data_IF_474441952538
#
_entry.id   IF_474441952538
#
_cell.length_a   1.000
_cell.length_b   1.000
_cell.length_c   1.000
_cell.angle_alpha   90.00
_cell.angle_beta   90.00
_cell.angle_gamma   90.00
#
_symmetry.space_group_name_H-M   'P 1'
#
loop_
_entity.id
_entity.type
_entity.pdbx_description
1 polymer ?
#
# COMPACT_ATOMS: atom_id res chain seq x y z
N UNK A 1 -16.46 -6.78 1.51
CA UNK A 1 -15.55 -6.45 2.70
C UNK A 1 -16.23 -5.25 3.24
N UNK A 2 -15.80 -3.72 2.74
CA UNK A 2 -15.52 -2.68 4.12
C UNK A 2 -17.38 -2.24 3.44
N UNK A 3 -17.86 -2.26 2.61
CA UNK A 3 -18.88 -1.91 2.16
C UNK A 3 -20.59 -2.61 3.16
N UNK A 4 -19.90 -3.21 3.72
CA UNK A 4 -21.51 -3.98 4.47
C UNK A 4 -21.56 -3.93 5.96
N UNK A 5 -20.79 -3.09 6.85
CA UNK A 5 -20.75 -3.18 8.73
C UNK A 5 -19.80 -1.51 8.47
N UNK A 6 -20.15 -0.53 9.49
CA UNK A 6 -19.23 0.34 9.61
C UNK A 6 -18.06 0.17 10.77
N UNK A 7 -18.15 -0.89 11.47
CA UNK A 7 -17.11 -1.29 12.47
C UNK A 7 -15.70 -1.75 11.46
N UNK A 8 -15.82 -2.08 10.38
CA UNK A 8 -14.60 -2.76 9.57
C UNK A 8 -14.27 -1.19 8.72
N UNK A 9 -14.42 -0.62 8.44
CA UNK A 9 -13.98 0.62 8.02
C UNK A 9 -13.04 1.43 9.17
N UNK A 10 -12.72 1.29 10.28
CA UNK A 10 -11.43 1.45 11.41
C UNK A 10 -11.01 0.03 11.38
N UNK A 11 -10.90 -0.46 10.68
CA UNK A 11 -10.40 -1.95 11.03
C UNK A 11 -8.94 -1.77 9.68
N UNK A 12 -7.81 -2.08 10.64
CA UNK A 12 -6.48 -2.19 9.47
C UNK A 12 -6.40 -3.47 8.78
N UNK A 13 -6.64 -3.57 7.57
CA UNK A 13 -6.02 -4.77 6.73
C UNK A 13 -5.27 -6.32 7.17
N UNK A 14 -4.31 -5.88 8.34
CA UNK A 14 -4.04 -6.91 9.03
C UNK A 14 -4.71 -7.81 9.98
N UNK A 15 -5.53 -6.90 10.64
CA UNK A 15 -6.49 -7.69 11.07
C UNK A 15 -8.17 -8.84 10.55
N UNK A 16 -7.81 -8.28 9.32
CA UNK A 16 -9.05 -8.95 8.17
C UNK A 16 -9.02 -10.15 8.56
N UNK A 17 -8.04 -10.86 8.13
CA UNK A 17 -8.16 -12.13 7.85
C UNK A 17 -8.68 -13.11 9.10
N UNK A 18 -8.29 -12.38 10.33
CA UNK A 18 -8.79 -13.05 11.20
C UNK A 18 -10.72 -12.98 11.42
N UNK A 19 -11.46 -11.51 10.74
CA UNK A 19 -12.61 -11.56 10.91
C UNK A 19 -13.46 -12.16 9.57
N UNK A 20 -12.57 -12.24 8.72
CA UNK A 20 -13.30 -12.71 7.40
C UNK A 20 -12.83 -13.87 6.44
N UNK A 21 -13.54 -14.47 6.09
CA UNK A 21 -12.72 -15.45 4.73
C UNK A 21 -13.16 -15.07 3.39
N UNK A 22 -12.12 -15.18 2.18
CA UNK A 22 -12.90 -15.76 1.26
C UNK A 22 -13.64 -16.97 0.76
N UNK A 23 -14.56 -16.75 0.45
CA UNK A 23 -15.31 -18.04 -0.56
C UNK A 23 -15.42 -17.79 -1.83
N UNK A 24 -15.08 -18.77 -2.55
CA UNK A 24 -14.32 -19.20 -3.91
C UNK A 24 -15.26 -19.05 -4.51
N UNK A 25 -16.62 -19.80 -4.29
CA UNK A 25 -17.71 -20.24 -4.46
C UNK A 25 -18.40 -18.88 -5.51
N UNK A 26 -18.99 -17.58 -4.13
CA UNK A 26 -19.77 -16.54 -4.58
C UNK A 26 -18.79 -15.24 -4.68
N UNK A 27 -17.41 -15.52 -4.81
CA UNK A 27 -16.47 -14.58 -4.52
C UNK A 27 -16.49 -13.29 -3.76
N UNK A 28 -17.03 -13.80 -2.84
CA UNK A 28 -17.55 -13.18 -1.46
C UNK A 28 -16.44 -13.15 -0.50
N UNK A 29 -16.19 -11.90 0.19
CA UNK A 29 -15.45 -11.98 1.50
C UNK A 29 -17.04 -12.60 2.54
N UNK A 30 -16.66 -13.23 3.28
CA UNK A 30 -18.12 -13.69 4.10
C UNK A 30 -17.50 -13.96 5.65
N UNK A 31 -18.26 -12.92 6.84
CA UNK A 31 -17.38 -12.96 8.01
C UNK A 31 -17.21 -14.63 8.30
N UNK A 32 -15.55 -15.10 9.20
CA UNK A 32 -15.68 -16.06 9.34
C UNK A 32 -16.31 -16.73 10.57
N UNK A 33 -17.00 -18.16 9.42
CA UNK A 33 -17.38 -18.73 10.65
C UNK A 33 -16.66 -19.88 11.54
N UNK A 34 -16.13 -19.29 12.91
CA UNK A 34 -15.97 -20.13 13.70
C UNK A 34 -16.58 -21.34 14.30
N UNK A 35 -15.81 -22.58 14.35
CA UNK A 35 -16.71 -23.72 14.79
C UNK A 35 -16.76 -23.51 16.21
N UNK A 36 -18.19 -24.34 16.50
CA UNK A 36 -18.79 -23.44 17.60
C UNK A 36 -17.89 -24.60 19.05
N UNK A 37 -16.52 -25.16 18.93
CA UNK A 37 -16.70 -26.42 19.49
C UNK A 37 -15.85 -25.89 21.05
N UNK A 38 -15.94 -24.66 21.58
CA UNK A 38 -15.62 -23.56 22.70
C UNK A 38 -16.75 -22.77 22.89
N UNK A 39 -17.36 -23.45 23.88
CA UNK A 39 -17.97 -22.12 25.13
C UNK A 39 -17.49 -21.34 25.43
N UNK A 40 -16.36 -21.25 25.96
CA UNK A 40 -15.55 -19.76 26.08
C UNK A 40 -14.93 -19.27 25.46
N UNK A 41 -15.34 -17.81 24.93
CA UNK A 41 -14.86 -17.01 24.18
C UNK A 41 -13.01 -16.45 24.58
N UNK A 42 -13.11 -16.78 26.11
CA UNK A 42 -11.46 -16.44 26.75
C UNK A 42 -10.39 -17.59 26.30
N UNK A 43 -10.63 -19.12 25.79
CA UNK A 43 -10.02 -19.44 25.32
C UNK A 43 -10.07 -19.93 23.88
N UNK A 44 -10.43 -18.96 22.86
CA UNK A 44 -9.96 -18.70 21.27
C UNK A 44 -8.71 -18.47 20.93
N UNK A 45 -8.35 -19.58 19.95
CA UNK A 45 -6.88 -19.36 19.71
C UNK A 45 -7.14 -18.72 18.59
N UNK A 46 -6.17 -17.74 18.60
CA UNK A 46 -5.86 -16.70 17.94
C UNK A 46 -5.77 -17.06 16.45
N UNK A 47 -6.50 -16.28 15.75
CA UNK A 47 -6.44 -17.46 14.01
C UNK A 47 -5.58 -16.62 13.50
N UNK A 48 -4.18 -16.89 13.15
CA UNK A 48 -3.12 -16.35 12.24
C UNK A 48 -3.34 -16.59 10.74
N UNK A 49 -4.01 -15.14 10.34
CA UNK A 49 -4.27 -14.77 9.23
C UNK A 49 -2.90 -14.59 8.05
N UNK A 50 -2.67 -15.02 6.89
CA UNK A 50 -1.78 -15.04 5.76
C UNK A 50 -2.32 -13.74 4.92
N UNK A 51 -1.51 -12.98 5.10
CA UNK A 51 -1.58 -11.63 3.99
C UNK A 51 -0.51 -11.93 2.92
N UNK A 52 -0.76 -11.85 1.30
CA UNK A 52 -0.09 -12.59 0.48
C UNK A 52 0.87 -11.05 0.20
N UNK A 53 1.89 -11.53 -0.02
CA UNK A 53 3.13 -10.22 -0.26
C UNK A 53 2.94 -9.79 -1.64
N UNK A 54 2.90 -8.48 -1.84
CA UNK A 54 2.73 -8.09 -3.39
C UNK A 54 3.86 -7.68 -3.87
N UNK A 55 3.63 -7.92 -5.34
CA UNK A 55 5.31 -7.23 -6.08
C UNK A 55 5.37 -5.90 -5.88
N UNK A 56 6.36 -5.09 -5.60
CA UNK A 56 6.44 -4.15 -6.25
C UNK A 56 6.76 -3.80 -7.33
N UNK A 57 7.11 -4.45 -8.58
CA UNK A 57 6.24 -4.81 -10.14
C UNK A 57 5.46 -4.19 -10.78
N UNK A 58 4.30 -4.06 -9.45
CA UNK A 58 2.37 -4.03 -9.85
C UNK A 58 2.33 -3.11 -9.08
N UNK A 59 2.75 -1.99 -9.14
CA UNK A 59 3.15 -0.55 -8.91
C UNK A 59 1.71 -0.14 -8.30
N UNK A 60 0.84 -0.23 -8.75
CA UNK A 60 -0.67 -0.19 -8.32
C UNK A 60 -1.38 -0.57 -7.31
N UNK A 61 -1.29 -2.19 -7.34
CA UNK A 61 -1.25 -3.00 -6.53
C UNK A 61 -0.55 -3.07 -5.42
N UNK A 62 0.75 -3.03 -5.52
CA UNK A 62 1.53 -2.35 -4.09
C UNK A 62 1.28 -1.46 -3.76
N UNK A 63 1.15 -0.34 -4.32
CA UNK A 63 0.81 1.08 -3.61
C UNK A 63 -0.84 0.77 -2.86
N UNK A 64 -1.69 0.02 -3.21
CA UNK A 64 -2.72 -0.12 -2.23
C UNK A 64 -2.81 -0.71 -1.09
N UNK A 65 -1.93 -2.03 -1.40
CA UNK A 65 -1.23 -2.85 -0.39
C UNK A 65 -0.58 -2.02 0.83
N UNK A 66 0.38 -1.11 0.63
CA UNK A 66 0.83 -0.29 1.32
C UNK A 66 0.35 0.82 2.06
N UNK A 67 -0.97 1.13 1.80
CA UNK A 67 -1.82 2.23 1.79
C UNK A 67 -3.37 1.59 3.09
N UNK A 68 -3.52 -0.02 2.67
CA UNK A 68 -4.51 -0.43 3.10
C UNK A 68 -3.29 -0.94 4.82
N UNK A 69 -2.87 -1.37 4.74
CA UNK A 69 -1.59 -1.12 5.50
C UNK A 69 -1.60 -0.45 7.05
N UNK A 70 -1.32 0.49 6.39
CA UNK A 70 -1.30 2.25 6.96
C UNK A 70 -2.43 3.27 7.67
N UNK A 71 -3.63 2.95 6.83
CA UNK A 71 -4.80 3.65 7.24
C UNK A 71 -5.74 2.31 6.73
N UNK A 72 -6.67 2.54 7.78
CA UNK A 72 -8.07 1.76 7.85
C UNK A 72 -9.24 2.06 7.26
N UNK A 73 -9.81 0.94 6.49
CA UNK A 73 -11.11 1.72 5.69
C UNK A 73 -10.77 1.38 3.95
N UNK A 74 -12.19 1.70 3.60
CA UNK A 74 -12.23 1.03 2.00
C UNK A 74 -11.43 1.52 0.95
N UNK A 75 -10.84 0.68 0.41
CA UNK A 75 -10.02 1.47 -0.86
C UNK A 75 -10.19 2.51 -1.44
N UNK A 76 -11.42 2.67 -1.38
CA UNK A 76 -12.04 4.01 -2.71
C UNK A 76 -12.04 5.62 -1.56
N UNK A 77 -11.96 5.10 -0.48
CA UNK A 77 -11.81 6.56 0.59
C UNK A 77 -10.31 6.73 0.66
N UNK A 78 -9.60 5.27 1.00
CA UNK A 78 -7.96 5.53 0.58
C UNK A 78 -7.69 6.35 -0.43
N UNK A 79 -7.78 6.31 -1.93
CA UNK A 79 -7.87 7.60 -2.70
C UNK A 79 -8.49 8.86 -2.83
N UNK A 80 -9.09 9.37 -1.37
CA UNK A 80 -9.15 10.34 -0.77
C UNK A 80 -8.08 10.99 0.06
N UNK A 81 -7.70 12.15 0.03
CA UNK A 81 -6.76 13.07 0.75
C UNK A 81 -7.30 14.41 0.62
N UNK A 82 -7.62 14.73 1.85
CA UNK A 82 -8.22 16.23 2.38
C UNK A 82 -9.06 16.58 1.63
N UNK A 83 -9.94 15.76 0.67
CA UNK A 83 -11.04 16.12 -0.15
C UNK A 83 -10.26 15.96 -1.51
N UNK A 84 -9.54 15.75 -1.82
CA UNK A 84 -8.72 15.79 -3.14
C UNK A 84 -8.77 13.93 -3.47
N UNK A 85 -9.45 13.87 -4.54
CA UNK A 85 -10.08 12.50 -5.40
C UNK A 85 -8.25 12.40 -6.20
N UNK A 86 -7.49 11.68 -5.60
CA UNK A 86 -6.31 10.83 -6.49
C UNK A 86 -6.90 9.69 -7.72
N UNK A 87 -6.39 9.26 -8.97
CA UNK A 87 -6.74 8.72 -10.06
C UNK A 87 -6.03 7.58 -9.70
N UNK A 88 -4.98 7.36 -9.09
CA UNK A 88 -4.55 6.18 -9.06
C UNK A 88 -4.33 5.78 -7.12
N UNK A 89 -3.63 4.75 -6.87
CA UNK A 89 -3.08 4.28 -5.28
C UNK A 89 -1.74 4.77 -5.90
N UNK A 90 -0.99 4.66 -6.35
CA UNK A 90 0.66 5.34 -6.32
C UNK A 90 0.61 6.56 -5.84
N UNK A 91 -0.44 7.74 -6.79
CA UNK A 91 -0.20 8.66 -6.18
C UNK A 91 -0.74 9.35 -5.07
N UNK A 92 -2.13 8.58 -4.72
CA UNK A 92 -2.75 8.46 -3.22
C UNK A 92 -1.34 8.54 -1.90
N UNK A 93 -0.80 7.13 -2.10
CA UNK A 93 0.37 7.06 -1.25
C UNK A 93 1.51 7.74 -1.30
N UNK A 94 1.78 8.42 -2.55
CA UNK A 94 2.64 9.44 -2.61
C UNK A 94 2.13 11.01 -2.15
N UNK A 95 1.33 11.28 -2.46
CA UNK A 95 0.82 12.29 -1.33
C UNK A 95 0.34 12.11 -0.03
N UNK A 96 0.30 10.86 0.64
CA UNK A 96 0.09 10.64 1.86
C UNK A 96 2.14 10.51 2.38
N UNK A 97 2.60 10.68 1.53
CA UNK A 97 4.32 10.65 1.71
C UNK A 97 4.76 9.10 2.44
N UNK A 98 3.96 7.71 1.76
CA UNK A 98 4.28 6.92 1.87
C UNK A 98 5.63 6.19 0.70
N UNK A 99 5.45 6.92 -0.31
CA UNK A 99 6.39 6.50 -1.40
C UNK A 99 6.99 7.80 -2.12
N UNK A 100 8.51 7.47 -1.93
CA UNK A 100 9.47 8.72 -2.67
C UNK A 100 9.02 9.33 -4.21
N UNK A 101 9.26 10.53 -3.61
CA UNK A 101 8.82 11.02 -5.28
C UNK A 101 10.20 11.40 -6.28
N UNK A 102 10.19 10.42 -7.59
CA UNK A 102 11.33 10.60 -7.91
C UNK A 102 11.32 11.85 -8.89
N UNK A 103 11.12 13.25 -8.29
CA UNK A 103 11.12 14.59 -8.48
C UNK A 103 12.27 15.23 -7.91
N UNK A 104 12.88 14.42 -6.77
CA UNK A 104 14.14 15.35 -6.34
C UNK A 104 15.05 14.48 -7.78
N UNK A 105 15.22 13.40 -8.21
CA UNK A 105 16.14 13.20 -9.22
C UNK A 105 15.77 14.18 -10.71
N UNK A 106 14.74 14.50 -11.03
CA UNK A 106 14.11 15.56 -11.78
C UNK A 106 14.59 16.91 -11.50
N UNK A 107 14.78 17.09 -10.67
CA UNK A 107 15.14 18.83 -10.03
C UNK A 107 16.72 18.72 -9.54
N UNK A 108 17.00 17.83 -9.21
CA UNK A 108 18.74 17.57 -9.44
C UNK A 108 19.32 17.61 -10.97
N UNK A 109 18.79 16.88 -12.05
CA UNK A 109 19.10 17.02 -13.08
C UNK A 109 18.67 18.36 -13.96
N UNK A 110 17.44 18.91 -13.36
CA UNK A 110 17.16 20.39 -14.51
C UNK A 110 18.24 21.09 -13.72
N UNK A 111 18.73 21.07 -12.10
CA UNK A 111 19.48 21.93 -11.76
C UNK A 111 21.12 21.67 -12.81
N UNK A 112 21.68 20.77 -12.25
CA UNK A 112 22.85 20.31 -13.15
C UNK A 112 22.95 20.75 -14.73
N UNK A 113 21.89 20.57 -15.53
CA UNK A 113 21.71 20.69 -16.98
C UNK A 113 21.64 22.50 -17.34
N UNK A 114 22.08 22.95 -16.12
CA UNK A 114 22.28 24.40 -16.45
C UNK A 114 23.86 24.79 -15.47
N UNK A 115 24.35 23.87 -14.62
CA UNK A 115 25.52 24.07 -14.13
C UNK A 115 26.94 23.30 -14.38
N UNK A 116 26.43 22.30 -15.03
CA UNK A 116 27.55 21.23 -15.26
C UNK A 116 27.84 20.77 -16.82
N UNK A 117 29.14 20.77 -17.25
CA UNK A 117 29.52 20.45 -18.55
C UNK A 117 28.87 19.10 -18.93
N UNK A 118 29.01 18.86 -20.13
CA UNK A 118 28.09 17.44 -21.10
C UNK A 118 29.21 16.38 -20.24
N UNK A 119 30.38 16.41 -20.01
CA UNK A 119 30.89 14.99 -19.07
C UNK A 119 30.09 15.02 -17.83
N UNK A 120 30.54 15.87 -17.09
CA UNK A 120 29.99 15.93 -15.64
C UNK A 120 28.39 15.40 -15.76
N UNK A 121 27.55 15.73 -16.48
CA UNK A 121 25.87 15.64 -16.79
C UNK A 121 26.10 14.00 -16.57
N UNK A 122 26.96 13.64 -17.80
CA UNK A 122 27.10 12.14 -17.71
C UNK A 122 27.52 11.08 -16.81
N UNK A 123 28.22 11.86 -16.19
CA UNK A 123 28.41 11.08 -14.96
C UNK A 123 27.79 10.93 -13.74
N UNK A 124 27.07 12.33 -13.19
CA UNK A 124 26.33 12.47 -12.86
C UNK A 124 25.08 11.18 -12.85
N UNK A 125 23.92 11.38 -14.43
CA UNK A 125 23.31 10.21 -14.71
C UNK A 125 23.79 9.32 -14.68
N UNK A 126 25.01 8.71 -15.06
CA UNK A 126 25.42 7.35 -14.23
C UNK A 126 25.38 7.07 -12.59
N UNK A 127 25.65 7.79 -11.64
CA UNK A 127 25.30 7.81 -10.19
C UNK A 127 24.19 7.60 -10.16
N UNK A 128 23.09 8.38 -10.57
CA UNK A 128 21.52 8.53 -10.02
C UNK A 128 20.82 6.85 -10.84
N UNK A 129 21.32 6.07 -11.83
CA UNK A 129 21.20 5.20 -12.29
C UNK A 129 21.62 3.90 -11.84
N UNK A 130 22.72 3.81 -10.90
CA UNK A 130 23.67 2.97 -9.91
C UNK A 130 22.92 3.03 -8.12
N UNK A 131 22.84 4.30 -8.19
CA UNK A 131 22.58 4.56 -6.75
C UNK A 131 21.03 5.11 -6.38
N UNK A 132 20.85 6.07 -7.40
CA UNK A 132 18.89 6.23 -7.04
C UNK A 132 17.90 5.72 -7.19
N UNK A 133 18.34 4.21 -7.09
CA UNK A 133 17.16 2.98 -6.56
C UNK A 133 17.55 2.44 -5.88
N UNK A 134 17.66 2.70 -4.59
CA UNK A 134 17.90 1.76 -3.32
C UNK A 134 16.43 1.90 -2.67
N UNK A 135 15.51 0.41 -3.18
CA UNK A 135 15.01 -0.50 -2.55
C UNK A 135 13.32 0.77 -1.52
N UNK A 136 13.18 1.90 -1.64
CA UNK A 136 12.40 2.22 -1.00
C UNK A 136 11.33 2.16 -1.26
N UNK A 137 10.89 0.75 -1.34
CA UNK A 137 9.03 0.55 -1.63
C UNK A 137 8.75 -0.06 0.30
N UNK A 138 8.88 0.23 1.28
CA UNK A 138 8.57 -0.26 2.20
C UNK A 138 7.17 0.16 2.90
#
# INVERSE_FOLDING_TARGET
>A
MWKNNEIDKNSFYENMPEKYSWNDKDRIWKPRIFSNRKKNIENRTITIGRIYTVSPREPERFALYVLMRHFPGDPDHLKNINGTFCDTFADAARMRGLFEDNSVWEKTLREASNSLLPSQMRSLFVNILIHGSTQNCV
#
